data_IF_833645325192
#
_entry.id   IF_833645325192
#
_cell.length_a   1.000
_cell.length_b   1.000
_cell.length_c   1.000
_cell.angle_alpha   90.00
_cell.angle_beta   90.00
_cell.angle_gamma   90.00
#
_symmetry.space_group_name_H-M   'P 1'
#
loop_
_entity.id
_entity.type
_entity.pdbx_description
1 polymer ?
#
# COMPACT_ATOMS: atom_id res chain seq x y z
N UNK A 1 -7.84 4.73 13.62
CA UNK A 1 -8.28 5.42 12.94
C UNK A 1 -8.28 4.91 11.22
N UNK A 2 -8.31 4.37 10.72
CA UNK A 2 -7.31 4.08 9.56
C UNK A 2 -8.01 5.01 8.38
N UNK A 3 -8.80 6.76 8.70
CA UNK A 3 -8.94 7.24 7.26
C UNK A 3 -7.85 8.45 6.79
N UNK A 4 -7.01 7.56 6.57
CA UNK A 4 -5.87 8.81 5.39
C UNK A 4 -4.78 7.97 4.18
N UNK A 5 -5.64 6.35 4.43
CA UNK A 5 -4.67 5.62 3.56
C UNK A 5 -5.85 5.86 2.13
N UNK A 6 -4.96 5.85 1.13
CA UNK A 6 -4.77 6.31 -0.04
C UNK A 6 -5.00 4.98 -0.81
N UNK A 7 -5.78 4.20 -2.04
CA UNK A 7 -5.25 3.53 -2.56
C UNK A 7 -5.39 3.88 -4.26
N UNK A 8 -4.23 3.07 -4.33
CA UNK A 8 -4.09 3.44 -6.52
C UNK A 8 -4.11 2.21 -7.22
N UNK A 9 -4.19 2.32 -8.33
CA UNK A 9 -3.57 0.83 -9.20
C UNK A 9 -2.92 1.83 -10.18
N UNK A 10 -1.59 1.56 -10.78
CA UNK A 10 -0.52 2.15 -11.63
C UNK A 10 -0.54 1.47 -12.60
N UNK A 11 -1.33 2.17 -14.05
CA UNK A 11 -0.69 1.17 -15.28
C UNK A 11 0.67 1.83 -15.44
N UNK A 12 1.48 0.81 -16.02
CA UNK A 12 2.89 0.85 -16.27
C UNK A 12 2.84 0.92 -18.06
N UNK A 13 4.23 1.98 -18.76
CA UNK A 13 3.81 1.53 -20.22
C UNK A 13 4.38 0.09 -20.67
N UNK A 14 5.12 -0.37 -19.93
CA UNK A 14 5.28 -1.84 -20.15
C UNK A 14 4.35 -2.88 -19.80
N UNK A 15 3.01 -2.17 -19.44
CA UNK A 15 1.57 -3.07 -19.20
C UNK A 15 1.46 -3.37 -17.80
N UNK A 16 2.85 -3.12 -17.34
CA UNK A 16 2.43 -3.47 -15.74
C UNK A 16 1.08 -2.84 -14.65
N UNK A 17 0.68 -3.56 -13.89
CA UNK A 17 -0.01 -2.92 -13.07
C UNK A 17 0.86 -3.23 -11.48
N UNK A 18 0.94 -1.67 -10.54
CA UNK A 18 1.00 -1.53 -9.33
C UNK A 18 0.01 -1.70 -8.38
N UNK A 19 -0.08 -2.23 -7.22
CA UNK A 19 -1.09 -1.80 -6.24
C UNK A 19 -0.29 -0.77 -4.96
N UNK A 20 -0.51 -0.21 -5.08
CA UNK A 20 -0.09 1.35 -3.82
C UNK A 20 -1.34 1.95 -2.89
N UNK A 21 -0.67 1.06 -1.89
CA UNK A 21 -0.95 1.93 -0.29
C UNK A 21 -0.54 3.28 -0.01
N UNK A 22 -0.83 4.72 0.26
CA UNK A 22 -0.32 5.37 0.53
C UNK A 22 -1.02 6.56 1.67
N UNK A 23 -0.08 6.65 2.80
CA UNK A 23 -1.08 7.73 3.68
C UNK A 23 -0.62 9.21 3.85
N UNK A 24 -1.05 10.21 3.43
CA UNK A 24 -1.67 11.45 2.85
C UNK A 24 -0.65 12.26 4.14
N UNK A 25 0.01 12.14 5.24
CA UNK A 25 0.13 12.65 5.99
C UNK A 25 1.88 13.02 6.02
N UNK A 26 1.90 11.08 6.40
CA UNK A 26 3.48 10.97 6.96
C UNK A 26 3.82 10.91 5.28
N UNK A 27 3.40 11.24 3.75
CA UNK A 27 4.23 10.76 2.97
C UNK A 27 4.16 9.00 2.58
N UNK A 28 4.04 8.44 3.53
CA UNK A 28 4.84 6.92 3.72
C UNK A 28 3.92 6.13 2.82
N UNK A 29 4.53 5.12 1.67
CA UNK A 29 4.02 4.55 0.64
C UNK A 29 4.27 2.99 0.39
N UNK A 30 3.36 2.32 -0.11
CA UNK A 30 3.84 0.79 -0.12
C UNK A 30 3.75 0.93 -1.41
N UNK A 31 4.32 -0.33 -2.22
CA UNK A 31 3.55 -0.46 -3.96
C UNK A 31 4.41 -1.64 -4.08
N UNK A 32 3.20 -2.76 -4.93
CA UNK A 32 3.81 -3.78 -5.37
C UNK A 32 3.41 -3.75 -6.58
N UNK A 33 3.67 -4.75 -7.30
CA UNK A 33 3.63 -5.58 -8.64
C UNK A 33 1.84 -6.60 -8.65
N UNK A 34 1.23 -6.21 -9.09
CA UNK A 34 -0.24 -7.38 -9.17
C UNK A 34 0.83 -8.21 -9.99
N UNK A 35 0.16 -9.51 -9.14
CA UNK A 35 -0.08 -10.92 -10.20
C UNK A 35 -0.96 -11.39 -10.86
N UNK A 36 -0.66 -11.42 -11.92
CA UNK A 36 -2.08 -11.72 -12.77
C UNK A 36 -2.74 -13.13 -12.69
N UNK A 37 -1.93 -14.38 -11.97
CA UNK A 37 -2.14 -15.49 -11.03
C UNK A 37 -3.06 -15.29 -10.07
N UNK A 38 -3.54 -14.58 -9.11
CA UNK A 38 -4.41 -14.17 -8.05
C UNK A 38 -4.79 -13.14 -8.06
N UNK A 39 -6.37 -13.03 -7.39
CA UNK A 39 -7.40 -12.47 -7.53
C UNK A 39 -7.27 -11.17 -6.73
N UNK A 40 -7.56 -9.81 -7.63
CA UNK A 40 -6.51 -8.51 -6.99
C UNK A 40 -7.06 -7.88 -5.73
N UNK A 41 -8.24 -8.57 -5.01
CA UNK A 41 -8.77 -8.90 -3.79
C UNK A 41 -7.70 -8.90 -2.70
N UNK A 42 -7.39 -10.35 -3.02
CA UNK A 42 -6.87 -10.98 -2.24
C UNK A 42 -5.45 -10.20 -2.02
N UNK A 43 -4.64 -9.74 -3.13
CA UNK A 43 -3.20 -9.27 -2.86
C UNK A 43 -3.40 -7.64 -2.35
N UNK A 44 -4.61 -7.42 -2.60
CA UNK A 44 -5.31 -5.77 -1.74
C UNK A 44 -5.28 -5.87 -0.43
N UNK A 45 -5.81 -7.31 0.38
CA UNK A 45 -5.83 -7.32 1.68
C UNK A 45 -4.46 -7.70 2.03
N UNK A 46 -3.41 -8.30 1.40
CA UNK A 46 -2.34 -9.05 1.96
C UNK A 46 -1.23 -7.49 2.02
N UNK A 47 -0.99 -6.96 1.00
CA UNK A 47 -0.42 -5.29 0.69
C UNK A 47 -1.06 -4.27 2.17
N UNK A 48 -2.43 -4.32 2.22
CA UNK A 48 -3.20 -3.45 3.39
C UNK A 48 -2.26 -3.85 4.61
N UNK A 49 -2.03 -5.14 5.20
CA UNK A 49 -1.82 -5.68 6.50
C UNK A 49 -0.42 -5.52 6.24
N UNK A 50 0.23 -5.53 5.26
CA UNK A 50 1.85 -5.22 5.29
C UNK A 50 1.93 -3.74 5.39
N UNK A 51 1.24 -2.94 5.07
CA UNK A 51 1.47 -1.38 4.67
C UNK A 51 1.05 -0.91 6.32
N UNK A 52 0.03 -1.49 7.02
CA UNK A 52 -0.51 -1.34 8.16
C UNK A 52 0.21 -1.27 9.69
N UNK A 53 1.07 -2.59 9.45
CA UNK A 53 2.42 -3.29 10.30
C UNK A 53 3.67 -1.94 9.77
N UNK A 54 3.79 -1.64 8.78
CA UNK A 54 4.96 -0.54 8.66
C UNK A 54 4.24 0.73 8.87
N UNK A 55 3.29 1.14 8.29
CA UNK A 55 2.80 2.54 9.50
C UNK A 55 2.92 2.40 10.80
N UNK A 56 2.62 1.46 11.39
CA UNK A 56 2.74 1.63 12.91
C UNK A 56 4.08 1.09 13.46
N UNK A 57 5.05 0.64 12.50
CA UNK A 57 6.69 1.09 13.11
C UNK A 57 6.93 2.70 12.76
N UNK A 58 6.69 3.03 11.65
CA UNK A 58 7.65 4.51 11.20
C UNK A 58 6.90 5.52 11.79
N UNK A 59 5.22 5.46 12.48
CA UNK A 59 4.81 6.42 13.05
C UNK A 59 5.23 6.69 14.71
N UNK A 60 5.29 5.08 14.86
CA UNK A 60 5.25 5.48 16.24
C UNK A 60 6.86 5.49 16.59
N UNK A 61 7.76 4.96 15.71
CA UNK A 61 8.90 5.42 16.23
C UNK A 61 9.42 7.26 15.64
N UNK A 62 8.17 8.21 15.39
CA UNK A 62 8.22 9.35 15.42
C UNK A 62 7.61 10.37 16.44
N UNK A 63 6.91 9.61 17.22
CA UNK A 63 6.36 9.97 18.50
C UNK A 63 6.73 9.88 20.39
N UNK A 64 7.84 9.37 20.06
CA UNK A 64 9.60 9.45 21.29
C UNK A 64 10.16 10.49 21.20
#
# INVERSE_FOLDING_TARGET
>A
MTKRIQTQVRKLTDGTRLLRFSERKSGVSLEKRLDTREPVFAQKRRLLREFQSLIERELSAHSA
#
